data_IF_700185647533
#
_entry.id   IF_700185647533
#
_cell.length_a   1.000
_cell.length_b   1.000
_cell.length_c   1.000
_cell.angle_alpha   90.00
_cell.angle_beta   90.00
_cell.angle_gamma   90.00
#
_symmetry.space_group_name_H-M   'P 1'
#
loop_
_entity.id
_entity.type
_entity.pdbx_description
1 polymer ?
#
# COMPACT_ATOMS: atom_id res chain seq x y z
N UNK A 1 -15.26 -20.24 -3.15
CA UNK A 1 -15.06 -19.68 -4.67
C UNK A 1 -13.83 -20.11 -5.36
N UNK A 2 -13.82 -20.53 -6.14
CA UNK A 2 -11.90 -20.89 -6.36
C UNK A 2 -11.42 -20.40 -7.19
N UNK A 3 -11.75 -18.83 -7.41
CA UNK A 3 -11.22 -17.35 -8.09
C UNK A 3 -9.82 -17.44 -7.40
N UNK A 4 -8.68 -16.83 -8.03
CA UNK A 4 -7.48 -16.05 -7.24
C UNK A 4 -7.78 -14.90 -7.99
N UNK A 5 -7.91 -13.96 -7.01
CA UNK A 5 -8.15 -12.36 -7.32
C UNK A 5 -6.60 -11.65 -6.84
N UNK A 6 -6.36 -10.47 -7.52
CA UNK A 6 -5.57 -9.44 -7.13
C UNK A 6 -5.70 -8.13 -6.41
N UNK A 7 -5.43 -7.76 -5.78
CA UNK A 7 -5.89 -6.41 -4.53
C UNK A 7 -4.46 -5.57 -4.61
N UNK A 8 -4.81 -4.33 -4.87
CA UNK A 8 -3.67 -3.71 -4.51
C UNK A 8 -4.16 -2.60 -3.48
N UNK A 9 -2.97 -2.21 -2.86
CA UNK A 9 -3.31 -1.20 -1.17
C UNK A 9 -2.39 -0.42 -1.09
N UNK A 10 -2.98 1.08 -1.30
CA UNK A 10 -2.19 2.27 -1.06
C UNK A 10 -1.58 1.97 0.61
N UNK A 11 -0.28 1.75 1.25
CA UNK A 11 0.42 2.31 2.52
C UNK A 11 1.36 3.02 2.54
N UNK A 12 1.11 3.65 3.79
CA UNK A 12 1.81 4.63 4.63
C UNK A 12 3.42 3.98 4.49
N UNK A 13 4.25 4.52 4.17
CA UNK A 13 5.81 4.14 4.21
C UNK A 13 6.09 3.83 6.00
N UNK A 14 5.74 4.80 6.80
CA UNK A 14 5.93 3.92 8.13
C UNK A 14 5.08 2.74 8.48
N UNK A 15 4.13 2.42 7.94
CA UNK A 15 3.14 1.17 8.23
C UNK A 15 3.77 -0.01 7.39
N UNK A 16 4.41 0.35 6.39
CA UNK A 16 5.03 -0.46 5.46
C UNK A 16 6.00 -1.27 5.64
N UNK A 17 6.94 -0.50 7.14
CA UNK A 17 7.97 -1.40 7.58
C UNK A 17 7.55 -2.15 8.71
N UNK A 18 6.66 -2.14 9.28
CA UNK A 18 5.90 -2.73 10.40
C UNK A 18 5.25 -3.85 9.52
N UNK A 19 4.67 -3.54 8.48
CA UNK A 19 3.93 -4.75 7.65
C UNK A 19 5.09 -5.84 7.12
N UNK A 20 6.28 -5.11 6.60
CA UNK A 20 7.34 -6.24 6.07
C UNK A 20 8.16 -6.90 7.31
N UNK A 21 7.77 -6.42 8.43
CA UNK A 21 8.90 -6.94 9.64
C UNK A 21 10.60 -7.18 9.68
N UNK A 22 11.06 -7.35 10.19
CA UNK A 22 12.57 -7.14 9.97
C UNK A 22 13.25 -8.42 9.57
N UNK A 23 14.29 -7.89 8.89
CA UNK A 23 14.42 -8.96 7.67
C UNK A 23 13.30 -9.76 6.39
N UNK A 24 11.64 -9.31 6.72
CA UNK A 24 10.54 -9.85 5.28
C UNK A 24 10.26 -10.82 6.96
N UNK A 25 10.39 -10.79 7.94
CA UNK A 25 10.33 -11.97 8.51
C UNK A 25 8.47 -12.38 8.52
N UNK A 26 7.73 -10.77 9.09
CA UNK A 26 6.35 -11.01 9.32
C UNK A 26 5.65 -10.96 7.71
N UNK A 27 5.50 -10.14 7.06
CA UNK A 27 5.33 -10.66 5.59
C UNK A 27 5.31 -12.11 5.32
N UNK A 28 6.55 -12.77 5.55
CA UNK A 28 7.13 -14.12 4.92
C UNK A 28 6.00 -15.01 5.98
N UNK A 29 5.94 -15.09 7.19
CA UNK A 29 4.45 -15.20 7.99
C UNK A 29 3.22 -15.41 7.54
N UNK A 30 3.05 -14.02 7.46
CA UNK A 30 1.60 -13.50 6.89
C UNK A 30 1.37 -14.20 5.47
N UNK A 31 2.40 -14.45 4.64
CA UNK A 31 1.61 -15.19 3.54
C UNK A 31 1.85 -17.08 3.72
N UNK A 32 2.79 -17.37 4.75
CA UNK A 32 2.21 -18.97 4.86
C UNK A 32 1.35 -18.79 5.71
N UNK A 33 0.86 -17.93 6.36
CA UNK A 33 -0.80 -18.31 7.66
C UNK A 33 -1.62 -18.53 6.71
N UNK A 34 -1.90 -17.15 5.33
CA UNK A 34 -2.98 -17.01 4.89
C UNK A 34 -2.90 -17.97 3.66
N UNK A 35 -1.73 -18.05 3.31
CA UNK A 35 -1.92 -18.97 1.73
C UNK A 35 -1.78 -17.89 0.29
N UNK A 36 -1.85 -15.88 1.32
CA UNK A 36 -1.46 -15.71 -0.25
C UNK A 36 -0.40 -15.47 -0.57
N UNK A 37 -0.46 -14.70 -1.59
CA UNK A 37 0.98 -13.81 -2.32
C UNK A 37 1.26 -12.11 -1.68
N UNK A 38 1.82 -12.01 -0.98
CA UNK A 38 1.79 -10.48 -0.36
C UNK A 38 3.73 -9.73 -1.03
N UNK A 39 3.26 -8.86 -1.72
CA UNK A 39 4.68 -7.99 -2.39
C UNK A 39 4.28 -6.52 -1.81
N UNK A 40 5.43 -5.76 -1.22
CA UNK A 40 5.47 -4.16 -1.62
C UNK A 40 6.18 -3.67 -2.42
N UNK A 41 5.81 -2.52 -2.97
CA UNK A 41 6.76 -1.85 -3.60
C UNK A 41 8.17 -1.71 -3.13
N UNK A 42 9.23 -0.99 -3.35
CA UNK A 42 10.30 -0.74 -2.82
C UNK A 42 9.81 0.87 -1.73
N UNK A 43 11.01 0.80 -1.66
CA UNK A 43 10.91 1.83 -0.21
C UNK A 43 11.03 3.78 -0.79
N UNK A 44 11.51 4.08 -1.83
CA UNK A 44 11.26 5.06 -2.49
C UNK A 44 10.34 4.77 -4.13
N UNK A 45 9.55 3.77 -3.97
CA UNK A 45 8.91 3.50 -5.37
C UNK A 45 7.11 3.68 -4.44
N UNK A 46 7.05 4.80 -4.92
CA UNK A 46 5.26 5.63 -4.42
C UNK A 46 4.39 5.37 -5.75
N UNK A 47 2.94 5.36 -5.40
CA UNK A 47 1.95 5.28 -6.22
C UNK A 47 1.82 7.05 -7.17
N UNK A 48 2.24 7.01 -8.25
CA UNK A 48 1.78 8.31 -8.49
C UNK A 48 1.13 9.14 -7.80
N UNK A 49 1.48 10.64 -7.42
CA UNK A 49 0.84 11.68 -7.17
C UNK A 49 0.51 11.28 -5.56
N UNK A 50 1.66 10.77 -4.67
CA UNK A 50 1.01 9.96 -3.23
C UNK A 50 2.47 9.82 -2.91
N UNK A 51 2.93 9.51 -1.45
CA UNK A 51 3.79 8.92 -0.70
C UNK A 51 3.73 7.87 -0.02
N UNK A 52 2.76 6.89 -0.68
CA UNK A 52 2.18 5.89 -0.57
C UNK A 52 2.76 4.93 -1.60
N UNK A 53 3.63 3.57 -0.34
CA UNK A 53 3.80 2.28 -1.06
C UNK A 53 2.66 1.75 -1.43
N UNK A 54 3.16 0.49 -2.62
CA UNK A 54 1.71 -0.32 -3.12
C UNK A 54 2.03 -2.09 -2.83
N UNK A 55 1.30 -2.12 -1.37
CA UNK A 55 0.95 -3.70 -1.63
C UNK A 55 0.05 -4.22 -2.88
N UNK A 56 0.84 -5.37 -3.29
CA UNK A 56 -0.11 -6.19 -4.01
C UNK A 56 -0.17 -7.70 -3.27
N UNK A 57 -1.72 -8.17 -3.36
CA UNK A 57 -2.10 -9.16 -2.65
C UNK A 57 -2.53 -10.16 -3.46
N UNK A 58 -2.54 -11.59 -3.60
CA UNK A 58 -2.76 -12.44 -4.51
C UNK A 58 -3.37 -13.73 -4.15
N UNK A 59 -4.36 -13.88 -4.29
CA UNK A 59 -5.02 -15.23 -3.44
C UNK A 59 -6.59 -15.43 -3.39
N UNK A 60 -6.78 -16.09 -2.79
CA UNK A 60 -8.51 -16.30 -2.52
C UNK A 60 -9.47 -15.21 -1.91
N UNK A 61 -10.19 -14.91 -1.79
CA UNK A 61 -10.91 -14.25 -1.37
C UNK A 61 -10.88 -14.01 0.39
N UNK A 62 -10.93 -15.25 0.81
CA UNK A 62 -10.75 -15.12 2.07
C UNK A 62 -9.16 -14.97 2.80
N UNK A 63 -8.37 -15.24 1.91
CA UNK A 63 -7.18 -15.03 1.90
C UNK A 63 -6.51 -13.57 1.97
N UNK A 64 -7.06 -13.06 0.95
CA UNK A 64 -7.23 -11.45 0.93
C UNK A 64 -7.33 -10.73 1.89
N UNK A 65 -8.84 -11.19 2.43
CA UNK A 65 -9.21 -10.23 3.69
C UNK A 65 -8.44 -10.53 4.52
N UNK A 66 -8.24 -11.71 5.14
CA UNK A 66 -7.04 -11.58 6.02
C UNK A 66 -6.38 -11.02 6.55
N UNK A 67 -5.61 -10.78 5.09
CA UNK A 67 -4.01 -9.68 4.48
C UNK A 67 -4.55 -8.82 4.97
N UNK A 68 -5.90 -8.24 4.48
CA UNK A 68 -6.29 -6.64 4.13
C UNK A 68 -6.48 -6.36 5.97
N UNK A 69 -6.49 -7.28 7.28
CA UNK A 69 -7.06 -6.72 8.44
C UNK A 69 -5.95 -6.89 9.37
N UNK A 70 -5.03 -7.61 8.64
CA UNK A 70 -3.66 -7.33 9.28
C UNK A 70 -2.87 -5.86 8.67
N UNK A 71 -2.86 -5.28 7.35
CA UNK A 71 -2.75 -4.25 7.05
C UNK A 71 -3.20 -3.24 7.49
N UNK A 72 -4.38 -2.88 7.47
CA UNK A 72 -5.36 -2.04 8.62
C UNK A 72 -4.81 -1.96 9.84
N UNK A 73 -4.99 -3.29 10.26
CA UNK A 73 -4.23 -3.11 11.90
C UNK A 73 -3.06 -2.20 11.93
N UNK A 74 -1.76 -3.01 11.08
CA UNK A 74 -0.77 -2.03 10.98
C UNK A 74 -0.83 -1.10 10.93
N UNK A 75 -1.31 -0.24 9.97
CA UNK A 75 -1.75 1.05 9.64
C UNK A 75 -2.36 2.19 10.32
N UNK A 76 -3.34 1.77 11.48
CA UNK A 76 -3.89 1.73 12.71
C UNK A 76 -2.92 2.05 14.31
N UNK A 77 -1.97 1.38 13.92
CA UNK A 77 -0.92 0.99 15.11
C UNK A 77 0.12 2.72 14.97
N UNK A 78 0.66 2.62 13.52
CA UNK A 78 1.31 3.72 12.79
C UNK A 78 0.72 4.95 12.19
N UNK A 79 -0.24 5.75 12.90
CA UNK A 79 -0.80 6.56 12.05
C UNK A 79 0.74 7.40 11.31
N UNK A 80 0.46 7.88 10.21
CA UNK A 80 1.61 8.92 9.41
C UNK A 80 1.27 10.29 9.94
N UNK A 81 1.97 10.25 11.36
CA UNK A 81 1.73 12.13 11.65
C UNK A 81 2.24 12.98 10.79
N UNK A 82 2.63 12.30 9.75
CA UNK A 82 3.65 13.39 8.89
C UNK A 82 2.59 14.17 7.51
N UNK A 83 1.78 12.97 7.45
CA UNK A 83 0.94 13.14 6.26
C UNK A 83 0.28 14.65 5.99
N UNK A 84 0.62 15.48 5.56
CA UNK A 84 -0.49 16.81 4.73
C UNK A 84 -1.36 16.01 4.21
N UNK A 85 -2.60 16.34 4.19
CA UNK A 85 -3.42 16.12 3.68
C UNK A 85 -3.93 16.75 2.57
N UNK A 86 -3.40 16.12 1.75
CA UNK A 86 -3.01 16.19 0.30
C UNK A 86 -3.72 15.45 -0.63
N UNK A 87 -5.72 15.59 0.08
CA UNK A 87 -6.70 15.46 -0.87
C UNK A 87 -7.09 16.48 -1.85
N UNK A 88 -6.32 16.48 -2.37
CA UNK A 88 -7.06 17.95 -4.01
C UNK A 88 -7.51 16.95 -5.07
N UNK A 89 -9.11 16.59 -4.61
CA UNK A 89 -9.57 16.02 -5.78
C UNK A 89 -10.23 17.32 -6.17
N UNK A 90 -9.43 17.06 -7.67
CA UNK A 90 -10.28 18.37 -8.80
C UNK A 90 -10.50 19.43 -8.48
N UNK A 91 -9.39 20.24 -9.14
CA UNK A 91 -10.14 21.58 -9.28
C UNK A 91 -9.23 21.56 -10.92
N UNK A 92 -9.73 20.76 -11.79
CA UNK A 92 -9.44 21.16 -13.07
C UNK A 92 -9.31 22.39 -13.26
N UNK A 93 -7.75 23.28 -13.70
CA UNK A 93 -7.76 24.09 -14.73
C UNK A 93 -6.20 24.12 -15.14
N UNK A 94 -6.22 23.50 -16.97
CA UNK A 94 -5.20 24.27 -17.54
C UNK A 94 -4.89 25.20 -17.32
N UNK A 95 -3.59 25.58 -17.27
CA UNK A 95 -2.94 26.63 -17.79
C UNK A 95 -1.68 26.34 -18.09
N UNK A 96 -1.65 26.59 -20.04
CA UNK A 96 -0.39 27.00 -20.27
C UNK A 96 0.10 28.07 -20.20
N UNK A 97 1.53 28.11 -19.73
CA UNK A 97 2.67 29.13 -20.36
C UNK A 97 3.79 28.89 -20.25
N UNK A 98 4.06 28.70 -21.30
CA UNK A 98 5.03 29.78 -22.50
C UNK A 98 6.20 29.43 -22.03
N UNK A 99 7.39 28.53 -22.39
CA UNK A 99 8.47 28.81 -23.12
C UNK A 99 8.97 30.73 -23.39
N UNK A 100 9.56 31.03 -22.47
CA UNK A 100 10.60 31.72 -22.90
C UNK A 100 12.03 32.41 -21.80
N UNK A 101 12.79 31.18 -21.84
CA UNK A 101 14.15 31.85 -22.04
C UNK A 101 15.03 30.96 -22.63
#
# INVERSE_FOLDING_TARGET
GDGMYHLKVLVPGVAAGAIIGKGGETIAQLQKDTEARVKMSKARDFYPGTTERVCLITGGIDAIMQVMDFIMEKIREKPDLTAKTTVDFDSGKATAERDKQ
#
